data_IF_307176273199
#
_entry.id   IF_307176273199
#
_cell.length_a   1.000
_cell.length_b   1.000
_cell.length_c   1.000
_cell.angle_alpha   90.00
_cell.angle_beta   90.00
_cell.angle_gamma   90.00
#
_symmetry.space_group_name_H-M   'P 1'
#
loop_
_entity.id
_entity.type
_entity.pdbx_description
1 polymer ?
#
# COMPACT_ATOMS: atom_id res chain seq x y z
N UNK A 1 -66.74 -28.76 -16.47
CA UNK A 1 -65.24 -30.03 -16.10
C UNK A 1 -64.63 -28.97 -15.59
N UNK A 2 -64.39 -29.07 -14.20
CA UNK A 2 -63.00 -28.33 -13.55
C UNK A 2 -62.32 -29.63 -13.37
N UNK A 3 -61.38 -29.64 -13.66
CA UNK A 3 -59.83 -30.55 -13.45
C UNK A 3 -59.42 -30.26 -12.12
N UNK A 4 -59.57 -30.73 -10.97
CA UNK A 4 -58.64 -31.01 -9.88
C UNK A 4 -57.37 -30.71 -9.75
N UNK A 5 -56.89 -29.88 -9.39
CA UNK A 5 -55.47 -29.32 -9.51
C UNK A 5 -55.06 -29.85 -8.36
N UNK A 6 -54.19 -30.62 -7.90
CA UNK A 6 -53.15 -31.54 -7.71
C UNK A 6 -52.82 -30.85 -6.63
N UNK A 7 -52.46 -31.32 -4.98
CA UNK A 7 -51.78 -31.02 -3.85
C UNK A 7 -50.46 -30.86 -4.19
N UNK A 8 -49.89 -31.49 -4.75
CA UNK A 8 -48.40 -31.04 -4.87
C UNK A 8 -47.90 -29.65 -5.79
N UNK A 9 -49.09 -29.43 -6.96
CA UNK A 9 -48.75 -27.95 -7.17
C UNK A 9 -48.70 -27.06 -6.37
N UNK A 10 -49.74 -26.76 -5.42
CA UNK A 10 -49.64 -25.77 -4.37
C UNK A 10 -48.79 -25.88 -3.44
N UNK A 11 -47.82 -27.08 -2.80
CA UNK A 11 -46.38 -27.09 -2.22
C UNK A 11 -45.60 -26.08 -2.87
N UNK A 12 -45.10 -26.66 -4.24
CA UNK A 12 -44.06 -26.12 -4.85
C UNK A 12 -44.46 -24.11 -5.03
N UNK A 13 -45.42 -24.00 -5.48
CA UNK A 13 -46.18 -22.26 -5.74
C UNK A 13 -46.04 -21.55 -4.29
N UNK A 14 -45.47 -22.22 -3.51
CA UNK A 14 -45.55 -21.81 -1.74
C UNK A 14 -44.00 -21.49 -1.61
N UNK A 15 -43.16 -22.00 -2.04
CA UNK A 15 -41.51 -21.96 -2.15
C UNK A 15 -41.46 -21.00 -2.64
N UNK A 16 -41.65 -20.67 -3.94
CA UNK A 16 -40.67 -19.29 -5.10
C UNK A 16 -41.49 -18.05 -3.85
N UNK A 17 -41.75 -17.63 -3.11
CA UNK A 17 -41.59 -16.36 -2.56
C UNK A 17 -40.80 -16.34 -1.20
N UNK A 18 -40.53 -17.52 -0.52
CA UNK A 18 -39.78 -17.72 0.51
C UNK A 18 -38.17 -17.96 -0.49
N UNK A 19 -37.96 -18.59 -1.24
CA UNK A 19 -36.78 -18.23 -1.51
C UNK A 19 -36.18 -17.16 -2.11
N UNK A 20 -37.24 -16.37 -2.75
CA UNK A 20 -36.95 -15.00 -2.81
C UNK A 20 -36.69 -14.19 -1.70
N UNK A 21 -37.35 -14.55 -0.60
CA UNK A 21 -37.07 -13.13 0.65
C UNK A 21 -35.83 -13.97 1.29
N UNK A 22 -35.20 -15.34 0.83
CA UNK A 22 -34.19 -15.72 1.71
C UNK A 22 -32.94 -15.16 0.76
N UNK A 23 -33.38 -15.30 -0.44
CA UNK A 23 -32.03 -14.50 -1.44
C UNK A 23 -32.08 -13.07 -1.01
N UNK A 24 -32.86 -11.95 -1.08
CA UNK A 24 -32.95 -11.10 -0.72
C UNK A 24 -31.81 -10.56 0.60
N UNK A 25 -32.68 -11.06 1.76
CA UNK A 25 -31.93 -11.32 2.89
C UNK A 25 -30.25 -11.34 2.84
N UNK A 26 -29.95 -12.61 1.91
CA UNK A 26 -28.39 -12.72 2.00
C UNK A 26 -27.68 -11.58 0.84
N UNK A 27 -28.57 -11.06 0.01
CA UNK A 27 -27.91 -9.91 -1.31
C UNK A 27 -27.36 -8.47 -0.42
N UNK A 28 -28.75 -8.51 1.21
CA UNK A 28 -28.48 -7.24 2.37
C UNK A 28 -27.33 -6.98 3.09
N UNK A 29 -27.22 -9.05 3.43
CA UNK A 29 -26.02 -9.42 4.03
C UNK A 29 -25.02 -9.10 3.14
N UNK A 30 -24.71 -9.50 2.27
CA UNK A 30 -23.54 -8.97 1.41
C UNK A 30 -23.18 -7.59 1.09
N UNK A 31 -24.29 -6.96 0.51
CA UNK A 31 -23.99 -5.53 0.60
C UNK A 31 -23.61 -4.76 1.73
N UNK A 32 -24.58 -4.88 2.93
CA UNK A 32 -24.53 -4.28 3.86
C UNK A 32 -22.74 -4.56 4.86
N UNK A 33 -22.29 -5.94 4.94
CA UNK A 33 -20.77 -6.32 5.30
C UNK A 33 -19.88 -5.84 4.34
N UNK A 34 -20.23 -5.64 3.01
CA UNK A 34 -18.70 -4.58 2.36
C UNK A 34 -18.19 -3.13 2.98
N UNK A 35 -19.62 -2.67 3.99
CA UNK A 35 -19.21 -1.47 3.89
C UNK A 35 -18.54 -1.10 5.64
N UNK A 36 -18.79 -2.71 6.30
CA UNK A 36 -18.08 -2.24 7.73
C UNK A 36 -16.80 -2.11 7.90
N UNK A 37 -15.50 -2.46 7.07
CA UNK A 37 -14.02 -2.03 7.92
C UNK A 37 -13.71 -0.42 7.87
N UNK A 38 -14.59 0.20 7.00
CA UNK A 38 -13.87 1.80 6.90
C UNK A 38 -14.97 2.72 7.83
N UNK A 39 -16.46 2.34 8.26
CA UNK A 39 -17.27 2.92 9.25
C UNK A 39 -16.83 2.49 10.69
N UNK A 40 -15.68 1.48 10.88
CA UNK A 40 -15.25 1.14 12.51
C UNK A 40 -13.61 2.34 12.51
N UNK A 41 -13.29 2.48 11.22
CA UNK A 41 -12.20 3.38 11.29
C UNK A 41 -12.76 4.76 11.45
N UNK A 42 -13.86 5.19 11.28
CA UNK A 42 -14.21 6.81 11.51
C UNK A 42 -14.96 6.96 13.16
N UNK A 43 -15.97 5.15 13.68
CA UNK A 43 -16.16 5.31 14.66
C UNK A 43 -14.93 5.85 16.00
N UNK A 44 -14.09 5.67 15.93
CA UNK A 44 -12.90 5.86 16.56
C UNK A 44 -12.31 7.71 16.06
N UNK A 45 -12.65 8.28 15.20
CA UNK A 45 -12.38 9.82 15.30
C UNK A 45 -13.41 10.95 16.02
N UNK A 46 -14.61 9.72 16.49
CA UNK A 46 -15.40 10.81 16.49
C UNK A 46 -15.45 10.92 18.43
N UNK A 47 -15.24 12.40 18.74
CA UNK A 47 -15.01 12.31 20.42
C UNK A 47 -16.53 11.82 20.98
N UNK A 48 -15.90 11.14 21.96
CA UNK A 48 -17.95 10.01 22.62
C UNK A 48 -17.56 11.09 23.74
N UNK A 49 -18.42 12.15 23.73
CA UNK A 49 -18.78 12.87 24.91
C UNK A 49 -19.62 12.55 26.03
N UNK A 50 -19.54 12.22 26.67
CA UNK A 50 -20.51 11.80 27.79
C UNK A 50 -20.72 10.42 28.51
N UNK A 51 -18.91 10.39 29.34
CA UNK A 51 -19.43 10.05 30.76
C UNK A 51 -19.97 8.44 30.93
N UNK A 52 -19.18 7.45 30.91
CA UNK A 52 -19.02 6.23 31.57
C UNK A 52 -17.17 5.93 31.63
N UNK A 53 -16.84 5.63 33.00
CA UNK A 53 -15.16 5.33 33.29
C UNK A 53 -15.33 4.07 32.54
N UNK A 54 -15.15 3.57 31.40
CA UNK A 54 -14.63 2.42 30.74
C UNK A 54 -12.87 2.39 30.94
N UNK A 55 -12.35 1.64 31.46
CA UNK A 55 -10.93 0.99 30.97
C UNK A 55 -10.68 2.01 29.99
N UNK A 56 -9.27 2.59 29.94
CA UNK A 56 -8.13 2.98 29.27
C UNK A 56 -8.09 1.65 28.33
N UNK A 57 -9.37 1.88 27.20
CA UNK A 57 -8.55 0.96 26.13
C UNK A 57 -7.49 2.05 25.24
N UNK A 58 -6.25 1.34 25.13
CA UNK A 58 -5.53 1.56 24.62
C UNK A 58 -5.39 1.77 23.36
N UNK A 59 -5.90 2.56 22.50
CA UNK A 59 -6.21 2.84 21.75
C UNK A 59 -4.78 2.32 20.79
N UNK A 60 -4.59 1.13 19.71
CA UNK A 60 -3.40 0.52 19.23
C UNK A 60 -2.67 1.77 19.12
N UNK A 61 -1.83 1.72 19.84
CA UNK A 61 -0.52 2.83 19.12
C UNK A 61 -0.32 2.41 17.72
N UNK A 62 -0.11 3.35 16.76
CA UNK A 62 0.41 2.82 15.14
C UNK A 62 1.64 2.11 15.53
N UNK A 63 1.57 0.79 15.23
CA UNK A 63 2.81 0.01 15.06
C UNK A 63 3.48 0.69 14.69
N UNK A 64 4.64 1.15 15.05
CA UNK A 64 6.12 1.85 14.56
C UNK A 64 6.27 1.18 12.85
N UNK A 65 6.21 1.94 12.26
CA UNK A 65 6.38 1.36 10.55
C UNK A 65 7.58 1.92 10.01
N UNK A 66 8.35 1.11 9.31
CA UNK A 66 9.23 1.93 8.21
C UNK A 66 8.88 2.22 6.96
N UNK A 67 8.77 3.56 7.15
CA UNK A 67 7.98 4.15 5.32
C UNK A 67 9.21 4.08 4.47
N UNK A 68 9.38 3.59 3.18
CA UNK A 68 10.18 3.80 2.09
C UNK A 68 8.95 4.80 1.19
N UNK A 69 9.50 5.99 1.29
CA UNK A 69 9.02 7.28 0.34
C UNK A 69 9.83 7.46 -0.92
N UNK A 70 8.94 6.95 -2.13
CA UNK A 70 9.76 7.20 -3.85
C UNK A 70 9.08 8.19 -4.14
N UNK A 71 9.76 9.05 -4.54
CA UNK A 71 8.79 10.36 -5.39
C UNK A 71 9.73 10.61 -6.32
N UNK A 72 9.92 11.73 -7.43
CA UNK A 72 10.79 12.37 -8.75
C UNK A 72 11.60 13.11 -7.89
N UNK A 73 12.38 12.99 -8.67
CA UNK A 73 13.81 13.74 -7.91
C UNK A 73 13.86 15.36 -8.02
N UNK A 74 14.26 16.26 -7.19
CA UNK A 74 14.38 17.54 -7.56
C UNK A 74 13.13 18.26 -6.48
N UNK A 75 12.14 17.78 -6.21
CA UNK A 75 11.20 17.91 -5.04
C UNK A 75 11.96 17.57 -3.51
N UNK A 76 11.52 19.03 -2.25
CA UNK A 76 12.22 19.27 -1.77
C UNK A 76 10.97 19.33 -0.56
N UNK A 77 11.81 18.55 0.85
CA UNK A 77 10.54 18.85 2.27
C UNK A 77 10.48 20.35 2.53
N UNK A 78 9.22 20.87 2.63
CA UNK A 78 9.12 21.97 2.97
C UNK A 78 7.98 22.91 2.12
N UNK A 79 8.02 22.48 0.45
CA UNK A 79 7.15 22.93 -0.13
C UNK A 79 5.46 22.60 -0.10
N UNK A 80 4.81 23.70 -0.61
CA UNK A 80 3.30 23.73 -0.19
C UNK A 80 2.60 22.41 -1.41
N UNK A 81 1.38 21.87 -1.03
CA UNK A 81 0.99 21.39 -2.33
C UNK A 81 0.88 21.91 -3.40
N UNK A 82 0.41 22.77 -3.78
CA UNK A 82 0.39 23.63 -5.07
C UNK A 82 2.10 24.10 -5.78
N UNK A 83 3.11 23.96 -5.10
CA UNK A 83 4.51 24.14 -5.04
C UNK A 83 4.69 22.84 -5.89
N UNK A 84 4.63 21.55 -5.29
CA UNK A 84 4.63 20.32 -5.47
C UNK A 84 3.97 20.00 -7.05
N UNK A 85 2.38 20.55 -6.95
CA UNK A 85 1.69 20.37 -8.12
C UNK A 85 2.79 21.07 -9.60
N UNK A 86 2.35 22.42 -8.95
CA UNK A 86 3.55 23.21 -10.52
C UNK A 86 4.99 22.12 -10.77
N UNK A 87 5.43 21.89 -9.65
CA UNK A 87 7.07 21.06 -10.29
C UNK A 87 6.61 19.92 -10.88
N UNK A 88 4.88 18.89 -10.83
CA UNK A 88 5.29 18.00 -11.52
C UNK A 88 4.58 18.15 -12.80
N UNK A 89 3.92 19.07 -13.07
CA UNK A 89 3.86 20.04 -14.06
C UNK A 89 4.36 20.08 -15.03
N UNK A 90 5.29 20.83 -14.91
CA UNK A 90 6.96 21.20 -15.63
C UNK A 90 7.53 19.81 -15.76
N UNK A 91 7.97 18.69 -14.78
CA UNK A 91 8.64 17.58 -15.07
C UNK A 91 7.30 16.86 -16.00
N UNK A 92 6.48 16.83 -16.10
CA UNK A 92 5.22 16.23 -16.91
C UNK A 92 6.12 17.24 -18.58
N UNK A 93 5.67 18.20 -18.76
CA UNK A 93 6.19 18.95 -19.80
C UNK A 93 7.77 18.75 -20.51
N UNK A 94 8.49 18.70 -19.64
CA UNK A 94 9.87 18.33 -20.12
C UNK A 94 10.11 16.72 -20.32
N UNK A 95 9.01 16.14 -19.51
CA UNK A 95 9.98 14.31 -20.13
C UNK A 95 10.59 13.83 -18.81
N UNK A 96 10.83 14.68 -17.84
CA UNK A 96 11.88 13.84 -16.82
C UNK A 96 11.01 13.39 -15.80
N UNK A 97 10.11 13.34 -15.82
CA UNK A 97 9.52 12.76 -14.41
C UNK A 97 9.60 11.31 -13.88
N UNK A 98 9.98 10.65 -14.93
CA UNK A 98 10.74 9.17 -14.64
C UNK A 98 12.18 9.12 -14.69
N UNK A 99 13.01 9.94 -15.09
CA UNK A 99 13.87 10.15 -15.18
C UNK A 99 15.08 9.66 -14.14
N UNK A 100 14.88 10.29 -13.08
CA UNK A 100 15.32 10.53 -11.74
C UNK A 100 14.30 9.95 -10.85
N UNK A 101 14.34 9.58 -9.50
CA UNK A 101 13.74 9.13 -8.54
C UNK A 101 14.57 9.48 -7.01
N UNK A 102 14.12 9.98 -5.80
CA UNK A 102 14.45 10.10 -4.61
C UNK A 102 13.69 9.21 -4.11
N UNK A 103 14.79 7.82 -3.27
CA UNK A 103 14.58 7.10 -2.06
C UNK A 103 14.67 7.39 -1.12
N UNK A 104 13.56 7.41 -0.06
CA UNK A 104 14.15 7.84 1.34
C UNK A 104 13.14 7.06 2.18
N UNK A 105 14.08 6.29 3.28
CA UNK A 105 13.55 5.22 4.11
C UNK A 105 13.59 6.22 5.42
N UNK A 106 12.35 6.19 6.16
CA UNK A 106 12.05 7.16 7.06
C UNK A 106 12.19 8.02 7.28
N UNK A 107 13.19 8.83 8.17
CA UNK A 107 13.51 9.88 9.07
C UNK A 107 15.28 9.59 7.56
N UNK A 108 15.84 9.17 7.16
CA UNK A 108 17.21 9.31 6.32
C UNK A 108 17.17 10.35 5.61
N UNK A 109 18.87 10.56 4.79
CA UNK A 109 18.91 11.07 3.57
C UNK A 109 18.41 10.52 2.88
N UNK A 110 17.62 10.89 1.67
CA UNK A 110 17.11 10.31 0.46
C UNK A 110 18.65 10.21 -0.90
N UNK A 111 18.39 8.81 -1.26
CA UNK A 111 19.15 8.67 -2.17
C UNK A 111 18.71 8.86 -3.54
N UNK A 112 19.71 9.53 -4.49
CA UNK A 112 19.08 9.16 -5.73
C UNK A 112 19.40 8.11 -6.91
N UNK A 113 17.75 7.68 -7.07
CA UNK A 113 17.67 6.50 -8.13
C UNK A 113 18.24 7.25 -9.63
N UNK A 114 18.87 6.64 -10.70
CA UNK A 114 18.95 6.80 -11.74
C UNK A 114 17.81 5.85 -12.41
N UNK A 115 16.87 6.54 -13.30
CA UNK A 115 15.86 5.50 -13.66
C UNK A 115 16.19 5.09 -15.05
N UNK A 116 16.82 5.54 -15.68
CA UNK A 116 17.44 5.37 -16.96
C UNK A 116 17.64 3.97 -17.68
N UNK A 117 18.69 3.48 -16.61
CA UNK A 117 19.14 1.97 -16.53
C UNK A 117 18.51 1.10 -16.66
N UNK A 118 17.07 1.71 -15.67
CA UNK A 118 15.93 0.55 -15.43
C UNK A 118 14.45 0.40 -16.16
N UNK A 119 14.81 0.95 -17.17
CA UNK A 119 13.77 0.47 -18.47
C UNK A 119 13.48 2.07 -19.19
N UNK A 120 14.65 3.28 -19.50
CA UNK A 120 14.34 3.34 -20.73
C UNK A 120 14.48 2.66 -22.04
N UNK A 121 13.68 3.17 -22.97
CA UNK A 121 13.68 2.64 -24.19
C UNK A 121 14.98 2.38 -24.84
N UNK A 122 15.19 1.26 -25.09
CA UNK A 122 16.54 1.42 -25.31
C UNK A 122 17.65 0.58 -24.42
N UNK A 123 17.16 0.68 -23.10
CA UNK A 123 18.19 0.06 -22.04
C UNK A 123 18.30 -1.17 -22.26
N UNK A 124 18.87 -1.86 -22.68
CA UNK A 124 20.15 -3.09 -22.50
C UNK A 124 19.49 -4.26 -20.77
N UNK A 125 18.24 -4.66 -21.16
CA UNK A 125 18.67 -5.82 -19.46
C UNK A 125 19.26 -6.21 -19.62
N UNK A 126 19.63 -5.87 -17.91
CA UNK A 126 21.06 -6.75 -17.59
C UNK A 126 22.23 -6.11 -18.34
N UNK A 127 22.26 -4.98 -18.60
CA UNK A 127 23.51 -4.13 -18.70
C UNK A 127 24.53 -3.62 -17.33
N UNK A 128 25.49 -3.96 -17.41
CA UNK A 128 26.16 -3.39 -15.98
C UNK A 128 25.97 -2.21 -15.28
N UNK A 129 25.33 -1.12 -16.25
CA UNK A 129 24.69 0.05 -15.53
C UNK A 129 23.72 -0.05 -14.87
N UNK A 130 22.79 -1.23 -15.38
CA UNK A 130 21.34 -1.36 -14.99
C UNK A 130 21.98 -2.27 -13.35
N UNK A 131 22.63 -3.74 -13.85
CA UNK A 131 23.03 -3.96 -12.38
C UNK A 131 23.44 -3.02 -11.27
N UNK A 132 24.50 -2.70 -11.39
CA UNK A 132 24.99 -1.87 -10.56
C UNK A 132 23.99 -0.55 -10.07
N UNK A 133 23.12 -0.16 -10.70
CA UNK A 133 21.83 0.35 -10.47
C UNK A 133 21.10 -0.16 -9.05
N UNK A 134 21.04 -1.34 -9.62
CA UNK A 134 20.34 -2.68 -8.73
C UNK A 134 20.66 -2.71 -7.51
N UNK A 135 21.84 -3.12 -7.47
CA UNK A 135 23.13 -3.28 -6.51
C UNK A 135 23.18 -2.06 -5.30
N UNK A 136 23.06 -0.92 -5.77
CA UNK A 136 23.12 0.45 -5.00
C UNK A 136 21.89 0.95 -4.40
N UNK A 137 20.71 0.24 -4.66
CA UNK A 137 19.46 0.46 -4.44
C UNK A 137 19.54 -0.71 -3.34
N UNK A 138 19.62 -1.74 -3.54
CA UNK A 138 19.42 -3.19 -2.31
C UNK A 138 20.56 -2.28 -1.54
N UNK A 139 21.66 -2.11 -1.42
CA UNK A 139 22.86 -1.32 -0.56
C UNK A 139 22.33 -0.48 0.30
N UNK A 140 21.58 0.38 0.26
CA UNK A 140 21.26 1.49 0.83
C UNK A 140 19.53 1.12 1.45
N UNK A 141 19.31 0.26 0.67
CA UNK A 141 17.27 -0.25 1.39
C UNK A 141 18.56 -1.08 2.74
N UNK A 142 18.85 -2.04 2.89
CA UNK A 142 19.78 -2.80 3.59
C UNK A 142 20.17 -2.68 4.57
N UNK A 143 21.62 -1.15 4.20
CA UNK A 143 21.73 -0.93 5.26
C UNK A 143 20.91 0.16 6.19
N UNK A 144 19.94 0.83 5.97
CA UNK A 144 18.58 1.89 6.04
C UNK A 144 17.96 0.46 7.09
N UNK A 145 17.70 -0.44 6.12
CA UNK A 145 16.49 -1.57 7.51
C UNK A 145 17.24 -2.16 8.19
N UNK A 146 18.33 -2.04 8.70
CA UNK A 146 19.16 -2.71 9.25
C UNK A 146 19.64 -1.88 10.53
N UNK A 147 19.45 -0.45 10.34
CA UNK A 147 20.02 0.38 11.82
C UNK A 147 18.29 0.55 12.29
N UNK A 148 17.06 -0.22 11.41
CA UNK A 148 15.89 -0.29 11.76
C UNK A 148 15.47 -1.44 12.72
N UNK A 149 16.35 -2.47 12.71
CA UNK A 149 15.94 -3.82 13.17
C UNK A 149 15.61 -3.84 14.76
N UNK A 150 14.81 -4.77 15.08
CA UNK A 150 14.51 -4.54 16.82
C UNK A 150 15.03 -6.11 16.85
N UNK A 151 16.62 -6.37 17.62
CA UNK A 151 17.09 -7.12 18.14
C UNK A 151 15.95 -8.12 19.00
N UNK A 152 16.02 -9.14 18.46
CA UNK A 152 15.20 -10.61 19.58
C UNK A 152 14.13 -10.42 19.50
N UNK A 153 13.64 -9.48 18.44
CA UNK A 153 11.96 -10.30 17.62
C UNK A 153 12.00 -10.90 16.70
N UNK A 154 11.01 -12.04 16.18
CA UNK A 154 11.07 -12.71 15.30
C UNK A 154 10.30 -11.69 14.34
N UNK A 155 10.72 -12.37 12.67
CA UNK A 155 10.29 -11.53 11.47
C UNK A 155 8.89 -10.83 11.64
N UNK A 156 8.13 -11.80 12.05
CA UNK A 156 7.12 -11.11 11.80
C UNK A 156 6.62 -10.16 12.78
N UNK A 157 6.98 -10.24 14.04
CA UNK A 157 6.87 -8.97 15.21
C UNK A 157 7.82 -7.78 14.64
N UNK A 158 8.73 -7.88 13.57
CA UNK A 158 9.45 -6.65 13.38
C UNK A 158 8.56 -5.25 12.57
N UNK A 159 8.71 -4.10 12.76
CA UNK A 159 7.84 -3.12 12.23
C UNK A 159 7.82 -3.09 10.68
N UNK A 160 5.98 -3.37 10.50
CA UNK A 160 5.69 -3.74 8.95
C UNK A 160 6.34 -2.58 8.09
N UNK A 161 6.80 -2.83 6.69
CA UNK A 161 7.89 -1.97 5.92
C UNK A 161 6.33 -1.42 4.93
N UNK A 162 6.11 0.16 4.82
CA UNK A 162 5.49 0.35 3.76
C UNK A 162 6.17 0.97 2.67
N UNK A 163 5.91 0.69 1.72
CA UNK A 163 6.46 1.61 0.36
C UNK A 163 5.49 2.35 -0.09
N UNK A 164 5.52 3.50 -0.23
CA UNK A 164 4.96 4.71 -0.25
C UNK A 164 5.75 5.08 -2.03
N UNK A 165 5.05 4.76 -2.83
CA UNK A 165 5.37 5.28 -4.31
C UNK A 165 4.60 6.65 -4.74
N UNK A 166 5.07 7.45 -4.99
CA UNK A 166 4.25 8.52 -5.78
C UNK A 166 3.27 7.84 -7.43
N UNK A 167 1.94 7.91 -7.15
CA UNK A 167 1.39 7.57 -8.46
C UNK A 167 1.63 7.79 -9.92
N UNK A 168 2.37 8.89 -10.33
CA UNK A 168 3.28 9.71 -11.01
C UNK A 168 4.24 8.89 -11.93
N UNK A 169 5.02 8.09 -11.29
CA UNK A 169 6.18 7.50 -11.35
C UNK A 169 5.74 5.74 -11.71
N UNK A 170 6.83 5.20 -12.63
CA UNK A 170 6.96 3.99 -13.38
C UNK A 170 6.54 3.01 -11.90
N UNK A 171 5.99 1.89 -12.44
CA UNK A 171 6.02 0.71 -11.04
C UNK A 171 7.47 0.02 -10.94
N UNK A 172 8.25 0.51 -11.35
CA UNK A 172 9.49 0.13 -11.71
C UNK A 172 10.32 0.17 -10.75
N UNK A 173 10.03 1.85 -10.03
CA UNK A 173 10.76 1.61 -8.70
C UNK A 173 9.89 1.10 -7.04
N UNK A 174 8.80 0.87 -7.30
CA UNK A 174 8.09 0.33 -6.09
C UNK A 174 8.31 -0.75 -6.46
N UNK A 175 8.46 -1.95 -7.61
CA UNK A 175 9.02 -3.18 -7.39
C UNK A 175 10.32 -3.76 -7.19
N UNK A 176 11.63 -2.34 -7.60
CA UNK A 176 12.87 -2.68 -6.74
C UNK A 176 12.76 -2.44 -5.49
N UNK A 177 11.67 -1.06 -5.00
CA UNK A 177 12.17 -1.22 -3.64
C UNK A 177 10.88 -2.57 -2.98
N UNK A 178 10.00 -3.26 -3.07
CA UNK A 178 9.55 -4.07 -2.60
C UNK A 178 10.72 -5.85 -2.88
N UNK A 179 11.29 -5.90 -4.50
CA UNK A 179 12.75 -6.86 -4.56
C UNK A 179 13.49 -6.61 -3.25
N UNK A 180 14.01 -5.43 -3.25
CA UNK A 180 15.41 -4.99 -2.60
C UNK A 180 14.92 -5.33 -0.71
N UNK A 181 13.57 -5.52 -0.51
CA UNK A 181 13.36 -5.29 1.10
C UNK A 181 13.21 -6.95 1.19
N UNK A 182 12.90 -7.87 0.20
CA UNK A 182 12.48 -9.00 0.14
C UNK A 182 13.74 -9.79 0.04
N UNK A 183 14.58 -9.02 -0.48
CA UNK A 183 16.07 -9.76 -0.63
C UNK A 183 16.68 -9.58 0.84
N UNK A 184 16.63 -8.11 1.86
CA UNK A 184 17.51 -8.22 2.85
C UNK A 184 16.75 -9.33 3.79
N UNK A 185 15.46 -9.17 3.97
CA UNK A 185 14.15 -10.10 4.33
C UNK A 185 15.26 -11.45 4.31
N UNK A 186 15.44 -12.02 3.23
CA UNK A 186 16.03 -13.37 2.76
C UNK A 186 17.09 -13.54 3.12
N UNK A 187 18.06 -12.28 3.42
CA UNK A 187 19.42 -12.67 4.08
C UNK A 187 19.31 -12.40 5.36
N UNK A 188 18.35 -12.33 6.17
CA UNK A 188 18.28 -12.55 7.92
C UNK A 188 17.54 -13.51 7.71
N UNK A 189 16.95 -14.70 7.12
CA UNK A 189 16.73 -16.25 7.18
C UNK A 189 17.08 -16.53 6.83
N UNK A 190 18.05 -17.81 7.24
CA UNK A 190 18.76 -19.47 6.35
C UNK A 190 18.01 -19.91 5.38
N UNK A 191 16.54 -19.34 5.23
CA UNK A 191 15.50 -20.13 4.53
C UNK A 191 14.79 -18.82 3.37
N UNK A 192 14.70 -18.88 1.86
CA UNK A 192 14.06 -18.57 1.80
C UNK A 192 12.42 -18.96 1.82
N UNK A 193 11.45 -17.94 1.55
CA UNK A 193 9.92 -18.13 1.85
C UNK A 193 9.55 -19.32 0.50
N UNK A 194 9.52 -20.30 0.72
CA UNK A 194 8.92 -21.36 -0.04
C UNK A 194 7.26 -21.78 -0.06
N UNK A 195 6.84 -21.40 0.93
CA UNK A 195 5.22 -21.82 1.46
C UNK A 195 4.83 -20.70 1.64
N UNK A 196 3.24 -20.88 1.85
CA UNK A 196 2.29 -20.22 2.81
C UNK A 196 2.65 -19.33 4.16
N UNK A 197 3.15 -20.57 4.96
CA UNK A 197 3.28 -20.64 6.18
C UNK A 197 5.08 -19.70 6.39
N UNK A 198 5.75 -19.67 6.04
CA UNK A 198 6.94 -18.90 5.47
C UNK A 198 6.45 -17.42 5.48
N UNK A 199 5.64 -17.12 4.50
CA UNK A 199 4.92 -15.88 4.64
C UNK A 199 4.11 -15.54 5.93
N UNK A 200 3.54 -15.97 6.46
CA UNK A 200 3.09 -15.50 7.89
C UNK A 200 4.10 -15.39 8.99
N UNK A 201 5.71 -16.22 8.80
CA UNK A 201 6.60 -15.97 9.80
C UNK A 201 7.59 -14.54 9.39
N UNK A 202 7.10 -13.92 7.95
CA UNK A 202 7.93 -13.22 7.18
C UNK A 202 7.26 -11.91 7.74
N UNK A 203 8.28 -10.84 7.87
CA UNK A 203 7.95 -9.47 8.14
C UNK A 203 6.73 -8.91 7.05
N UNK A 204 5.85 -8.14 7.50
CA UNK A 204 4.97 -7.34 6.64
C UNK A 204 5.41 -6.25 6.00
N UNK A 205 5.28 -6.56 4.23
CA UNK A 205 5.64 -5.39 3.31
C UNK A 205 4.71 -5.48 2.51
N UNK A 206 3.89 -3.95 2.75
CA UNK A 206 2.82 -3.73 1.91
C UNK A 206 2.82 -2.41 0.80
N UNK A 207 2.55 -2.14 -0.11
CA UNK A 207 1.70 -1.13 -0.51
C UNK A 207 0.97 -0.03 -0.09
N UNK A 208 1.43 1.20 0.21
CA UNK A 208 0.57 2.01 0.56
C UNK A 208 -0.16 2.35 -0.53
N UNK A 209 -1.42 2.34 -0.03
CA UNK A 209 -2.87 2.72 -0.75
C UNK A 209 -2.99 3.69 -1.80
N UNK A 210 -3.12 3.68 -3.43
CA UNK A 210 -3.09 4.78 -3.89
C UNK A 210 -4.50 5.54 -3.29
N UNK A 211 -3.95 6.95 -2.91
CA UNK A 211 -5.08 7.56 -2.28
C UNK A 211 -6.34 8.09 -3.79
N UNK A 212 -6.03 7.86 -4.99
CA UNK A 212 -6.65 8.22 -5.64
C UNK A 212 -7.30 7.55 -6.71
N UNK A 213 -8.29 6.88 -6.35
CA UNK A 213 -9.42 5.71 -6.88
C UNK A 213 -10.34 6.58 -8.22
N UNK A 214 -10.30 7.80 -8.22
CA UNK A 214 -10.35 8.47 -9.24
C UNK A 214 -9.77 10.34 -9.69
N UNK A 215 -8.69 9.68 -10.72
CA UNK A 215 -7.77 10.57 -10.84
C UNK A 215 -7.61 12.14 -10.88
N UNK A 216 -8.11 13.21 -10.16
CA UNK A 216 -7.90 14.08 -10.26
C UNK A 216 -6.53 15.02 -10.49
N UNK A 217 -6.41 15.74 -10.98
CA UNK A 217 -4.79 15.74 -11.82
C UNK A 217 -4.53 17.22 -10.45
N UNK A 218 -6.09 17.53 -9.78
CA UNK A 218 -5.25 18.38 -8.76
C UNK A 218 -4.99 17.93 -7.43
N UNK A 219 -5.07 16.30 -7.49
CA UNK A 219 -4.42 15.86 -5.94
C UNK A 219 -3.35 15.72 -6.07
N UNK A 220 -2.56 15.57 -6.85
CA UNK A 220 -1.17 15.02 -7.30
C UNK A 220 -0.57 15.96 -6.07
N UNK A 221 -0.10 17.00 -5.88
CA UNK A 221 0.00 17.99 -5.18
C UNK A 221 0.36 17.47 -3.65
N UNK A 222 -0.73 17.06 -3.51
CA UNK A 222 -1.32 16.43 -1.85
C UNK A 222 -0.42 15.01 -1.78
N UNK A 223 -1.04 14.22 -2.76
CA UNK A 223 0.10 12.99 -2.88
C UNK A 223 1.53 13.01 -2.63
N UNK A 224 2.20 14.24 -3.18
CA UNK A 224 3.96 14.12 -3.12
C UNK A 224 3.90 14.48 -1.44
N UNK A 225 3.23 15.90 -1.20
CA UNK A 225 3.48 16.53 -0.18
C UNK A 225 3.32 15.10 1.11
N UNK A 226 2.64 14.25 1.11
CA UNK A 226 2.33 13.48 2.31
C UNK A 226 3.66 12.68 2.22
N UNK A 227 4.00 11.75 0.88
CA UNK A 227 4.86 11.32 0.82
C UNK A 227 6.35 11.71 0.91
N UNK A 228 6.43 12.72 0.83
CA UNK A 228 7.32 13.58 1.12
C UNK A 228 7.69 14.06 2.64
N UNK A 229 6.83 14.15 2.95
CA UNK A 229 6.92 14.39 4.79
C UNK A 229 6.74 13.21 5.66
N UNK A 230 6.46 11.78 4.92
CA UNK A 230 6.90 10.51 5.95
C UNK A 230 7.76 10.15 6.24
N UNK A 231 7.85 9.86 7.41
CA UNK A 231 8.87 9.52 8.64
C UNK A 231 9.10 7.98 9.30
#
# INVERSE_FOLDING_TARGET
MTVPISEEEEDRANLIPLIDCMFFLIMFFMIVTKFTPDELAIASLLPTDKGQMQSTSKSPLPKEQVNIAIYPAGLQKGMQPSEYQAAVEKMWADNTFDANGWLRIGGSNPMEVNGTPLGARGAKKGSPLMRQQVENFHAYVFQELETREQSGKPRDEQPPVVISCYSGMTWKYAILAYDSVRAFEASKTSNYVKDAFDLEKAREVIFAPPRIRNYSKRELGNELYEIVHLR
#
